data_IF_426304595052
#
_entry.id   IF_426304595052
#
_cell.length_a   1.000
_cell.length_b   1.000
_cell.length_c   1.000
_cell.angle_alpha   90.00
_cell.angle_beta   90.00
_cell.angle_gamma   90.00
#
_symmetry.space_group_name_H-M   'P 1'
#
loop_
_entity.id
_entity.type
_entity.pdbx_description
1 polymer ?
#
# COMPACT_ATOMS: atom_id res chain seq x y z
N UNK A 1 -10.72 -9.94 4.56
CA UNK A 1 -9.99 -9.11 4.88
C UNK A 1 -10.01 -7.32 4.87
N UNK A 2 -10.69 -7.59 3.56
CA UNK A 2 -10.70 -5.94 3.17
C UNK A 2 -11.55 -4.93 3.73
N UNK A 3 -12.82 -5.96 3.68
CA UNK A 3 -13.99 -5.56 4.90
C UNK A 3 -13.82 -5.55 5.90
N UNK A 4 -13.10 -6.41 6.77
CA UNK A 4 -12.42 -6.15 8.15
C UNK A 4 -11.80 -5.03 8.29
N UNK A 5 -10.58 -4.43 7.79
CA UNK A 5 -9.71 -3.47 7.29
C UNK A 5 -10.62 -2.26 7.52
N UNK A 6 -11.92 -2.27 6.32
CA UNK A 6 -12.67 -1.22 6.43
C UNK A 6 -12.99 -0.93 7.89
N UNK A 7 -14.25 -2.36 7.89
CA UNK A 7 -14.67 -1.89 9.42
C UNK A 7 -13.93 -1.08 10.58
N UNK A 8 -12.48 -1.87 10.51
CA UNK A 8 -11.78 -1.45 12.06
C UNK A 8 -11.19 -0.41 12.14
N UNK A 9 -10.42 0.37 10.85
CA UNK A 9 -10.12 1.59 10.31
C UNK A 9 -10.99 2.39 10.10
N UNK A 10 -12.27 2.32 9.67
CA UNK A 10 -13.19 3.50 8.87
C UNK A 10 -13.47 4.35 9.89
N UNK A 11 -13.13 5.60 9.62
CA UNK A 11 -13.94 6.92 10.48
C UNK A 11 -14.34 7.89 9.15
N UNK A 12 -14.90 9.59 9.90
CA UNK A 12 -14.89 10.56 9.18
C UNK A 12 -13.49 10.91 8.54
N UNK A 13 -12.30 10.83 9.03
CA UNK A 13 -11.44 11.02 9.02
C UNK A 13 -10.50 9.92 8.41
N UNK A 14 -10.45 8.84 8.30
CA UNK A 14 -10.15 7.75 7.20
C UNK A 14 -10.87 7.77 5.96
N UNK A 15 -9.40 7.64 4.84
CA UNK A 15 -9.97 7.10 3.26
C UNK A 15 -8.65 6.00 2.90
N UNK A 16 -9.62 5.12 2.33
CA UNK A 16 -8.69 3.93 1.62
C UNK A 16 -8.56 3.80 0.08
N UNK A 17 -7.51 3.51 -0.60
CA UNK A 17 -6.69 3.59 -1.87
C UNK A 17 -7.20 1.96 -1.79
N UNK A 18 -7.77 1.11 -2.47
CA UNK A 18 -7.42 -0.41 -2.51
C UNK A 18 -6.86 -0.65 -4.25
N UNK A 19 -6.11 -1.26 -3.99
CA UNK A 19 -5.30 -1.96 -4.75
C UNK A 19 -5.50 -3.50 -5.15
N UNK A 20 -6.21 -3.78 -6.54
CA UNK A 20 -6.52 -5.30 -6.39
C UNK A 20 -5.05 -6.26 -6.95
N UNK A 21 -4.45 -5.39 -7.12
CA UNK A 21 -2.71 -5.99 -8.11
C UNK A 21 -1.47 -5.44 -7.04
N UNK A 22 -0.33 -5.99 -6.81
CA UNK A 22 0.47 -5.18 -5.94
C UNK A 22 1.27 -4.56 -6.80
N UNK A 23 1.48 -4.59 -8.34
CA UNK A 23 1.61 -3.72 -9.49
C UNK A 23 1.23 -2.41 -9.99
N UNK A 24 -0.45 -1.97 -9.06
CA UNK A 24 -1.05 -1.02 -8.77
C UNK A 24 -0.43 0.21 -7.64
N UNK A 25 0.16 -0.80 -7.02
CA UNK A 25 0.67 0.39 -5.21
C UNK A 25 1.37 1.74 -5.55
N UNK A 26 2.32 1.17 -6.43
CA UNK A 26 3.14 2.18 -6.41
C UNK A 26 2.71 3.79 -7.43
N UNK A 27 1.62 3.10 -8.42
CA UNK A 27 1.23 4.61 -8.91
C UNK A 27 0.09 4.87 -7.94
N UNK A 28 -0.65 4.27 -7.23
CA UNK A 28 -1.61 4.72 -6.14
C UNK A 28 -1.15 5.62 -5.27
N UNK A 29 0.63 5.10 -4.57
CA UNK A 29 1.39 6.42 -3.69
C UNK A 29 1.57 7.48 -4.65
N UNK A 30 2.12 7.70 -5.69
CA UNK A 30 2.44 8.69 -6.39
C UNK A 30 1.38 9.32 -6.37
N UNK A 31 0.20 8.85 -6.80
CA UNK A 31 -1.05 10.26 -6.83
C UNK A 31 -1.66 10.75 -5.51
N UNK A 32 -1.67 9.56 -4.74
CA UNK A 32 -1.82 10.35 -3.37
C UNK A 32 -1.03 9.12 -2.16
N UNK A 33 -0.16 9.62 -1.91
CA UNK A 33 0.62 9.37 -0.69
C UNK A 33 -0.02 8.98 0.54
N UNK A 34 -0.33 7.98 1.11
CA UNK A 34 -1.03 7.26 1.91
C UNK A 34 0.24 7.45 3.32
N UNK A 35 -0.47 6.85 4.52
CA UNK A 35 0.38 7.19 5.81
C UNK A 35 0.45 5.98 6.29
N UNK A 36 0.08 5.13 5.88
CA UNK A 36 0.44 3.25 5.80
C UNK A 36 -0.30 2.90 4.92
N UNK A 37 0.85 1.66 4.27
CA UNK A 37 0.21 0.96 3.28
C UNK A 37 -0.20 -0.63 3.98
N UNK A 38 -1.15 -1.12 3.32
CA UNK A 38 -1.65 -2.29 3.98
C UNK A 38 -1.31 -3.49 3.52
N UNK A 39 -0.12 -4.47 3.38
CA UNK A 39 -0.14 -5.40 1.82
C UNK A 39 -0.23 -6.67 2.31
N UNK A 40 -1.05 -7.34 1.78
CA UNK A 40 -1.56 -9.11 1.86
C UNK A 40 0.20 -9.48 0.80
N UNK A 41 0.85 -10.69 1.60
CA UNK A 41 1.82 -10.95 1.44
C UNK A 41 1.16 -12.07 0.17
N UNK A 42 0.26 -12.64 -0.03
CA UNK A 42 -0.79 -13.35 -1.16
C UNK A 42 -0.94 -12.33 -2.06
N UNK A 43 -0.67 -11.15 -2.52
CA UNK A 43 -1.76 -10.51 -3.43
C UNK A 43 -0.94 -10.95 -4.73
N UNK A 44 -1.96 -11.43 -5.67
CA UNK A 44 -2.16 -11.65 -7.15
C UNK A 44 -0.63 -12.48 -7.27
N UNK A 45 0.20 -11.72 -8.35
CA UNK A 45 1.17 -11.87 -8.80
C UNK A 45 2.54 -11.19 -7.98
N UNK A 46 2.62 -10.09 -7.40
CA UNK A 46 3.31 -9.39 -6.89
C UNK A 46 2.89 -9.31 -5.38
N UNK A 47 3.38 -9.87 -4.38
CA UNK A 47 3.02 -10.41 -3.18
C UNK A 47 3.91 -9.14 -2.33
N UNK A 48 3.52 -8.66 -0.85
CA UNK A 48 3.97 -7.73 -0.39
C UNK A 48 5.14 -7.15 -0.10
N UNK A 49 6.20 -8.65 -0.34
CA UNK A 49 7.36 -8.42 -0.15
C UNK A 49 8.16 -7.44 -1.42
N UNK A 50 7.74 -8.35 -3.03
CA UNK A 50 8.02 -7.35 -3.99
C UNK A 50 7.48 -5.85 -4.06
N UNK A 51 6.07 -5.64 -3.52
CA UNK A 51 5.46 -4.33 -3.65
C UNK A 51 6.39 -3.45 -2.71
N UNK A 52 6.37 -3.84 -1.45
CA UNK A 52 7.78 -3.04 -0.42
C UNK A 52 8.92 -2.66 -1.22
N UNK A 53 9.37 -3.99 -1.84
CA UNK A 53 10.56 -3.78 -2.10
C UNK A 53 10.58 -2.61 -3.36
N UNK A 54 9.54 -2.48 -4.03
CA UNK A 54 9.47 -1.59 -5.50
C UNK A 54 9.08 -0.14 -4.71
N UNK A 55 8.71 -0.05 -3.66
CA UNK A 55 7.92 1.26 -2.65
C UNK A 55 9.79 2.03 -2.08
N UNK A 56 10.58 1.18 -1.52
CA UNK A 56 11.97 1.05 -1.31
C UNK A 56 13.18 1.70 -2.10
N UNK A 57 12.72 1.28 -3.74
CA UNK A 57 13.51 1.55 -4.76
C UNK A 57 13.03 2.75 -5.26
N UNK A 58 12.35 2.95 -5.05
CA UNK A 58 10.86 4.32 -5.55
C UNK A 58 11.61 5.66 -4.83
N UNK A 59 11.54 4.98 -2.90
CA UNK A 59 11.97 6.25 -2.01
C UNK A 59 13.47 6.43 -2.25
N UNK A 60 14.30 5.56 -2.54
CA UNK A 60 15.49 6.01 -2.03
C UNK A 60 15.86 6.54 -3.54
N UNK A 61 15.01 6.64 -4.69
CA UNK A 61 15.56 7.30 -5.96
C UNK A 61 14.58 8.35 -5.83
N UNK A 62 14.19 9.26 -4.67
CA UNK A 62 13.43 10.26 -4.69
C UNK A 62 12.24 10.41 -5.36
N UNK A 63 11.67 9.39 -6.04
CA UNK A 63 10.41 9.35 -6.60
C UNK A 63 9.17 9.04 -6.07
N UNK A 64 9.24 8.78 -4.51
CA UNK A 64 8.26 8.96 -3.71
C UNK A 64 8.65 8.94 -2.33
N UNK A 65 7.08 9.78 -1.45
CA UNK A 65 8.09 9.67 0.27
C UNK A 65 7.83 8.70 0.82
N UNK A 66 8.64 8.66 2.17
CA UNK A 66 8.37 7.50 2.70
C UNK A 66 7.13 7.02 3.28
N UNK A 67 6.69 5.39 2.87
CA UNK A 67 5.68 4.91 3.28
C UNK A 67 5.69 3.61 4.22
N UNK A 68 5.25 3.63 5.29
CA UNK A 68 4.73 2.69 6.38
C UNK A 68 4.31 1.43 5.80
N UNK A 69 5.02 0.21 5.88
CA UNK A 69 4.67 -1.12 5.56
C UNK A 69 4.17 -1.52 6.89
N UNK A 70 2.23 -2.33 6.58
CA UNK A 70 2.38 -3.26 7.39
C UNK A 70 2.16 -4.50 6.71
N UNK A 71 2.22 -5.49 6.35
CA UNK A 71 2.26 -6.98 5.94
C UNK A 71 0.94 -7.92 6.79
N UNK A 72 0.31 -8.16 6.36
CA UNK A 72 -0.54 -9.42 6.74
C UNK A 72 -0.08 -10.80 5.72
#
# INVERSE_FOLDING_TARGET
MLDDIVAALGTSSTSFTVCRDGRDVTAAVKQRTPDVAVLDLQVGSMGAMAVTMNLRLDESGSRIPHVPVVML
#
